data_IF_431795892014
#
_entry.id   IF_431795892014
#
_cell.length_a   1.000
_cell.length_b   1.000
_cell.length_c   1.000
_cell.angle_alpha   90.00
_cell.angle_beta   90.00
_cell.angle_gamma   90.00
#
_symmetry.space_group_name_H-M   'P 1'
#
loop_
_entity.id
_entity.type
_entity.pdbx_description
1 polymer ?
#
# COMPACT_ATOMS: atom_id res chain seq x y z
N UNK A 1 -27.32 9.53 30.49
CA UNK A 1 -26.72 8.90 29.40
C UNK A 1 -25.01 10.13 29.65
N UNK A 2 -24.21 9.51 29.73
CA UNK A 2 -22.99 10.49 30.36
C UNK A 2 -22.06 10.57 28.61
N UNK A 3 -21.89 11.72 28.25
CA UNK A 3 -21.09 11.88 26.89
C UNK A 3 -19.48 11.69 27.60
N UNK A 4 -18.94 10.32 26.41
CA UNK A 4 -17.34 10.28 26.54
C UNK A 4 -16.70 11.50 26.53
N UNK A 5 -16.08 11.51 27.42
CA UNK A 5 -14.49 12.29 26.80
C UNK A 5 -13.63 12.26 25.70
N UNK A 6 -13.33 13.68 25.53
CA UNK A 6 -12.57 13.57 24.53
C UNK A 6 -11.36 13.18 24.52
N UNK A 7 -10.53 12.62 25.84
CA UNK A 7 -9.35 12.16 25.80
C UNK A 7 -9.72 10.43 25.83
N UNK A 8 -11.03 10.14 25.80
CA UNK A 8 -12.08 8.65 25.65
C UNK A 8 -11.69 8.27 24.55
N UNK A 9 -12.31 9.58 23.49
CA UNK A 9 -12.78 9.23 21.98
C UNK A 9 -11.14 9.84 21.09
N UNK A 10 -10.61 9.87 21.44
CA UNK A 10 -9.27 10.10 21.18
C UNK A 10 -8.15 9.10 21.14
N UNK A 11 -8.43 8.25 22.69
CA UNK A 11 -7.53 6.81 23.03
C UNK A 11 -8.31 5.67 22.36
N UNK A 12 -9.53 5.62 22.09
CA UNK A 12 -10.56 4.68 21.28
C UNK A 12 -10.16 4.67 19.67
N UNK A 13 -10.20 5.99 19.61
CA UNK A 13 -9.72 6.19 17.85
C UNK A 13 -8.40 5.88 17.57
N UNK A 14 -7.17 6.35 18.74
CA UNK A 14 -5.85 5.28 18.24
C UNK A 14 -5.88 3.88 18.35
N UNK A 15 -6.75 3.36 19.41
CA UNK A 15 -6.82 1.84 19.43
C UNK A 15 -7.16 0.94 18.06
N UNK A 16 -8.21 1.49 17.75
CA UNK A 16 -8.60 0.92 16.08
C UNK A 16 -7.73 1.00 14.92
N UNK A 17 -7.10 2.30 15.05
CA UNK A 17 -5.67 2.04 14.12
C UNK A 17 -4.79 1.37 14.06
N UNK A 18 -3.98 1.41 15.39
CA UNK A 18 -2.94 0.42 15.76
C UNK A 18 -3.67 -0.96 15.32
N UNK A 19 -5.01 -1.38 15.91
CA UNK A 19 -4.77 -3.15 15.63
C UNK A 19 -5.57 -2.81 13.46
N UNK A 20 -5.98 -2.21 12.95
CA UNK A 20 -5.84 -2.47 11.33
C UNK A 20 -4.32 -2.01 10.85
N UNK A 21 -3.57 -1.51 11.24
CA UNK A 21 -1.74 -1.25 11.09
C UNK A 21 -1.54 -3.13 11.14
N UNK A 22 -1.50 -3.04 12.81
CA UNK A 22 -1.13 -4.74 12.82
C UNK A 22 -1.54 -5.43 12.47
N UNK A 23 -2.90 -5.65 11.79
CA UNK A 23 -3.47 -6.73 10.83
C UNK A 23 -3.49 -6.61 9.63
N UNK A 24 -2.92 -5.38 8.79
CA UNK A 24 -2.02 -5.25 7.38
C UNK A 24 -0.84 -5.60 7.27
N UNK A 25 -0.16 -5.55 8.64
CA UNK A 25 1.29 -5.63 8.58
C UNK A 25 1.57 -7.26 8.87
N UNK A 26 0.87 -7.87 9.61
CA UNK A 26 0.60 -9.58 9.99
C UNK A 26 0.17 -10.01 8.67
N UNK A 27 -0.72 -9.42 8.06
CA UNK A 27 -1.25 -10.44 6.66
C UNK A 27 -0.21 -10.12 5.70
N UNK A 28 0.84 -9.18 5.52
CA UNK A 28 2.29 -8.96 4.73
C UNK A 28 3.14 -10.02 5.02
N UNK A 29 3.53 -9.87 6.16
CA UNK A 29 4.53 -10.87 6.55
C UNK A 29 3.84 -12.44 6.57
N UNK A 30 2.75 -12.53 6.60
CA UNK A 30 2.25 -14.24 6.44
C UNK A 30 2.14 -14.31 5.12
N UNK A 31 1.60 -13.38 4.67
CA UNK A 31 1.32 -13.89 2.59
C UNK A 31 3.13 -14.22 2.52
N UNK A 32 3.55 -13.14 2.77
CA UNK A 32 4.97 -13.04 1.96
C UNK A 32 6.05 -14.61 2.54
N UNK A 33 5.60 -14.89 3.56
CA UNK A 33 6.15 -16.08 4.52
C UNK A 33 5.35 -17.40 3.88
N UNK A 34 4.19 -17.40 3.89
CA UNK A 34 3.34 -18.65 2.67
C UNK A 34 3.85 -18.93 1.44
N UNK A 35 4.35 -17.65 0.67
CA UNK A 35 4.66 -18.23 -0.60
C UNK A 35 6.13 -18.60 -0.59
N UNK A 36 6.89 -18.37 0.58
CA UNK A 36 8.13 -18.51 0.71
C UNK A 36 8.69 -20.19 1.47
N UNK A 37 7.83 -20.76 1.95
CA UNK A 37 8.16 -21.32 2.69
C UNK A 37 7.32 -22.85 1.62
N UNK A 38 5.52 -22.56 1.44
CA UNK A 38 5.11 -23.16 0.53
C UNK A 38 5.37 -23.37 -0.56
N UNK A 39 5.50 -24.56 -1.23
CA UNK A 39 6.31 -24.37 -2.71
C UNK A 39 5.20 -24.57 -3.93
N UNK A 40 4.72 -23.61 -4.18
CA UNK A 40 3.28 -23.50 -5.24
C UNK A 40 3.97 -23.01 -6.40
N UNK A 41 4.01 -23.96 -7.51
CA UNK A 41 4.37 -23.88 -9.32
C UNK A 41 3.36 -22.65 -9.33
N UNK A 42 2.35 -22.29 -8.82
CA UNK A 42 1.35 -21.07 -9.38
C UNK A 42 2.35 -19.48 -8.90
N UNK A 43 3.15 -19.79 -8.16
CA UNK A 43 4.05 -18.55 -8.10
C UNK A 43 5.51 -18.34 -8.87
N UNK A 44 5.70 -19.09 -9.41
CA UNK A 44 6.45 -19.34 -10.16
C UNK A 44 6.78 -18.05 -11.54
N UNK A 45 7.82 -17.34 -11.41
CA UNK A 45 8.12 -16.74 -12.51
C UNK A 45 7.17 -15.28 -12.41
N UNK A 46 6.32 -15.24 -11.09
CA UNK A 46 5.27 -14.24 -10.44
C UNK A 46 6.21 -13.18 -9.36
N UNK A 47 8.09 -12.74 -9.99
CA UNK A 47 8.70 -12.21 -9.02
C UNK A 47 8.72 -12.22 -7.72
N UNK A 48 8.42 -13.25 -7.31
CA UNK A 48 8.63 -13.72 -5.26
C UNK A 48 9.62 -13.54 -4.70
N UNK A 49 10.73 -13.21 -5.15
CA UNK A 49 12.13 -12.76 -4.77
C UNK A 49 12.32 -11.58 -4.65
N UNK A 50 11.71 -10.62 -5.65
CA UNK A 50 11.70 -9.26 -5.78
C UNK A 50 10.51 -8.42 -4.50
N UNK A 51 9.34 -9.40 -4.32
CA UNK A 51 8.42 -8.56 -3.84
C UNK A 51 8.87 -8.83 -2.35
N UNK A 52 9.82 -10.20 -1.76
CA UNK A 52 9.86 -10.14 -0.51
C UNK A 52 10.88 -9.79 0.39
N UNK A 53 11.70 -8.59 -0.76
CA UNK A 53 12.75 -7.43 -0.46
C UNK A 53 11.89 -6.34 -0.40
N UNK A 54 11.16 -6.26 -1.24
CA UNK A 54 10.04 -4.85 -1.56
C UNK A 54 9.28 -4.70 -1.02
N UNK A 55 8.60 -5.53 -0.82
CA UNK A 55 7.59 -5.10 0.28
C UNK A 55 6.86 -4.87 1.30
N UNK A 56 8.20 -5.71 2.09
CA UNK A 56 8.60 -5.22 3.20
C UNK A 56 8.81 -3.58 4.05
N UNK A 57 9.26 -2.88 2.70
CA UNK A 57 9.56 -1.62 2.71
C UNK A 57 8.61 -0.74 2.76
N UNK A 58 7.49 -0.99 2.62
CA UNK A 58 6.10 -0.34 2.75
C UNK A 58 5.91 -0.54 4.40
N UNK A 59 5.75 -1.28 5.34
CA UNK A 59 5.36 -1.48 6.86
C UNK A 59 6.73 -0.37 7.26
N UNK A 60 7.81 -0.26 6.65
CA UNK A 60 8.98 0.37 7.41
C UNK A 60 8.46 2.14 6.97
N UNK A 61 8.19 2.20 5.98
CA UNK A 61 7.93 3.54 5.30
C UNK A 61 8.01 4.32 6.32
N UNK A 62 6.88 4.50 7.37
CA UNK A 62 6.31 5.47 8.19
C UNK A 62 7.07 5.76 8.95
N UNK A 63 7.62 4.77 9.68
CA UNK A 63 8.70 4.47 10.74
C UNK A 63 9.60 5.47 10.50
N UNK A 64 10.27 5.15 9.32
CA UNK A 64 11.37 5.47 9.11
C UNK A 64 10.78 7.50 9.41
N UNK A 65 9.98 7.39 8.28
CA UNK A 65 9.61 9.14 8.26
C UNK A 65 9.04 9.45 9.84
N UNK A 66 9.09 8.89 10.96
CA UNK A 66 8.21 9.24 11.93
C UNK A 66 9.62 9.59 13.11
N UNK A 67 10.50 8.50 12.56
CA UNK A 67 12.14 8.49 13.23
C UNK A 67 12.56 9.77 12.68
N UNK A 68 12.89 10.00 11.41
CA UNK A 68 13.41 11.37 10.94
C UNK A 68 12.59 12.73 11.73
N UNK A 69 11.41 12.59 11.93
CA UNK A 69 10.83 13.50 12.23
C UNK A 69 10.71 13.69 14.12
N UNK A 70 12.23 13.04 14.36
CA UNK A 70 12.25 12.77 15.40
C UNK A 70 10.90 12.75 16.44
N UNK A 71 10.32 11.51 16.32
CA UNK A 71 9.27 11.20 16.85
C UNK A 71 8.20 12.03 17.58
N UNK A 72 7.71 13.23 16.83
CA UNK A 72 6.91 14.32 17.17
C UNK A 72 5.62 13.59 16.72
N UNK A 73 4.66 13.96 17.65
CA UNK A 73 3.39 13.75 17.60
C UNK A 73 3.19 12.16 17.71
N UNK A 74 1.82 11.58 17.54
CA UNK A 74 1.24 9.83 17.32
C UNK A 74 2.02 9.40 16.42
N UNK A 75 2.18 8.17 16.54
CA UNK A 75 3.22 7.46 15.38
C UNK A 75 1.48 7.14 14.38
N UNK A 76 2.09 7.25 12.65
CA UNK A 76 1.04 7.40 11.20
C UNK A 76 0.16 5.93 11.23
N UNK A 77 -0.16 5.38 12.61
CA UNK A 77 -0.71 4.21 12.23
C UNK A 77 -1.68 3.99 11.20
N UNK A 78 -2.98 4.68 10.78
CA UNK A 78 -3.18 4.83 9.70
C UNK A 78 -2.70 4.65 8.59
N UNK A 79 -1.97 6.04 8.03
CA UNK A 79 -1.39 5.97 6.98
C UNK A 79 -0.24 5.17 6.70
N UNK A 80 0.13 4.17 7.86
CA UNK A 80 1.00 2.34 7.65
C UNK A 80 0.15 1.57 7.00
N UNK A 81 -1.28 1.87 7.44
CA UNK A 81 -1.59 0.07 7.59
C UNK A 81 -2.35 0.18 5.78
N UNK A 82 -2.42 1.99 5.61
CA UNK A 82 -3.28 2.32 4.39
C UNK A 82 -1.99 1.99 2.91
N UNK A 83 -0.95 2.26 3.89
CA UNK A 83 0.24 2.18 2.61
C UNK A 83 0.70 0.52 2.13
N UNK A 84 0.66 0.02 3.51
CA UNK A 84 0.81 -1.68 3.47
C UNK A 84 -0.57 -2.87 2.43
N UNK A 85 -1.64 -2.42 2.85
CA UNK A 85 -2.86 -2.94 1.94
C UNK A 85 -2.67 -3.29 0.79
N UNK A 86 -2.21 -2.14 -0.44
CA UNK A 86 -1.78 -2.36 -1.43
C UNK A 86 -1.39 -4.17 -1.97
N UNK A 87 -0.02 -3.85 -1.08
CA UNK A 87 1.19 -5.04 -1.13
C UNK A 87 0.21 -6.30 -0.54
N UNK A 88 -0.49 -5.93 0.64
CA UNK A 88 -1.53 -7.22 1.04
C UNK A 88 -1.96 -7.97 0.12
N UNK A 89 -2.85 -6.87 -1.07
CA UNK A 89 -4.11 -7.69 -1.69
C UNK A 89 -3.59 -8.13 -3.21
N UNK A 90 -1.88 -7.69 -3.41
CA UNK A 90 -1.47 -7.98 -4.98
C UNK A 90 -0.89 -9.66 -4.25
N UNK A 91 -0.43 -9.84 -3.47
CA UNK A 91 0.25 -10.99 -2.73
C UNK A 91 -1.04 -12.02 -2.56
N UNK A 92 -1.96 -11.85 -1.94
CA UNK A 92 -3.25 -12.50 -1.80
C UNK A 92 -3.53 -12.81 -3.54
N UNK A 93 -3.86 -11.68 -4.41
CA UNK A 93 -4.20 -12.05 -5.66
C UNK A 93 -2.93 -13.35 -6.16
N UNK A 94 -1.88 -13.13 -6.10
CA UNK A 94 -1.22 -14.07 -6.43
C UNK A 94 -1.56 -16.00 -5.83
N UNK A 95 -1.43 -15.59 -4.42
CA UNK A 95 -1.80 -16.64 -3.59
C UNK A 95 -3.13 -17.25 -3.85
N UNK A 96 -4.17 -16.80 -4.20
CA UNK A 96 -5.29 -17.39 -4.74
C UNK A 96 -5.44 -17.77 -6.28
N UNK A 97 -4.66 -17.71 -6.83
CA UNK A 97 -4.44 -17.30 -8.40
C UNK A 97 -5.32 -16.04 -9.21
N UNK A 98 -5.79 -14.95 -8.67
CA UNK A 98 -6.45 -14.53 -9.28
C UNK A 98 -6.14 -13.65 -10.55
N UNK A 99 -5.40 -13.35 -10.61
CA UNK A 99 -4.66 -12.34 -11.74
C UNK A 99 -4.79 -13.36 -12.95
N UNK A 100 -4.73 -14.97 -12.90
CA UNK A 100 -4.83 -16.08 -13.81
C UNK A 100 -6.08 -16.70 -14.28
N UNK A 101 -7.51 -16.46 -12.86
CA UNK A 101 -8.41 -16.84 -13.05
C UNK A 101 -9.95 -15.41 -12.98
N UNK A 102 -9.45 -14.49 -12.74
CA UNK A 102 -10.85 -13.60 -12.75
C UNK A 102 -10.27 -12.37 -13.77
N UNK A 103 -11.54 -12.34 -14.32
CA UNK A 103 -11.16 -11.59 -15.77
C UNK A 103 -11.35 -9.73 -15.00
N UNK A 104 -10.43 -8.73 -15.92
CA UNK A 104 -9.68 -7.57 -15.12
C UNK A 104 -9.47 -7.55 -13.95
N UNK A 105 -9.17 -8.82 -13.31
CA UNK A 105 -8.70 -8.38 -11.61
C UNK A 105 -7.41 -7.33 -11.47
N UNK A 106 -6.49 -7.41 -12.11
CA UNK A 106 -4.99 -6.70 -12.80
C UNK A 106 -5.83 -5.21 -12.56
N UNK A 107 -6.87 -4.86 -13.93
CA UNK A 107 -7.29 -3.11 -13.34
C UNK A 107 -7.75 -2.59 -12.10
N UNK A 108 -8.46 -3.68 -12.21
CA UNK A 108 -9.57 -3.15 -10.29
C UNK A 108 -8.43 -3.56 -9.74
N UNK A 109 -7.78 -4.13 -9.62
CA UNK A 109 -6.49 -4.46 -8.27
C UNK A 109 -6.15 -2.96 -8.25
N UNK A 110 -5.24 -2.24 -9.36
CA UNK A 110 -4.56 -1.63 -9.31
C UNK A 110 -5.61 -0.66 -8.96
N UNK A 111 -6.32 -0.28 -9.78
CA UNK A 111 -7.56 0.84 -9.52
C UNK A 111 -7.68 1.49 -7.74
N UNK A 112 -8.06 0.16 -7.29
CA UNK A 112 -8.09 -0.03 -5.84
C UNK A 112 -7.03 0.18 -4.99
N UNK A 113 -5.71 -0.48 -5.51
CA UNK A 113 -4.47 0.14 -4.49
C UNK A 113 -3.96 1.51 -4.37
N UNK A 114 -4.56 1.91 -5.88
CA UNK A 114 -4.31 3.42 -6.33
C UNK A 114 -4.98 4.39 -5.04
N UNK A 115 -6.04 4.06 -4.59
CA UNK A 115 -6.95 4.65 -4.20
C UNK A 115 -6.23 4.38 -2.38
N UNK A 116 -6.17 3.06 -2.11
CA UNK A 116 -5.03 3.53 -1.01
C UNK A 116 -3.98 4.11 -0.75
N UNK A 117 -3.45 4.32 -1.64
CA UNK A 117 -1.74 4.77 -1.68
C UNK A 117 -2.20 6.62 -1.92
N UNK A 118 -3.30 7.05 -2.30
CA UNK A 118 -3.57 8.10 -1.94
C UNK A 118 -4.33 8.68 -0.99
N UNK A 119 -4.90 7.87 -0.41
CA UNK A 119 -5.18 8.18 1.27
C UNK A 119 -4.43 7.83 2.34
N UNK A 120 -3.43 6.98 1.81
CA UNK A 120 -2.14 6.71 2.72
C UNK A 120 -1.74 8.37 2.81
N UNK A 121 -1.35 8.86 1.86
CA UNK A 121 -1.07 10.10 1.56
C UNK A 121 -1.73 11.16 2.17
N UNK A 122 -2.87 11.46 2.05
CA UNK A 122 -3.60 12.68 2.80
C UNK A 122 -4.38 12.28 4.00
N UNK A 123 -4.05 10.89 4.67
CA UNK A 123 -4.12 10.50 6.22
C UNK A 123 -2.71 11.10 6.72
N UNK A 124 -1.99 11.56 6.41
CA UNK A 124 -0.53 12.09 6.82
C UNK A 124 -0.79 13.83 7.14
N UNK A 125 -2.29 13.97 6.94
CA UNK A 125 -2.34 15.72 6.79
C UNK A 125 -3.28 15.78 8.29
N UNK A 126 -2.89 16.51 8.69
CA UNK A 126 -4.39 16.98 9.99
C UNK A 126 -5.29 17.59 9.04
N UNK A 127 -6.88 16.99 9.48
CA UNK A 127 -8.10 17.55 9.09
C UNK A 127 -7.93 19.00 9.39
N UNK A 128 -7.69 19.32 10.81
CA UNK A 128 -7.88 20.85 11.38
C UNK A 128 -7.17 21.54 10.85
N UNK A 129 -5.97 21.45 10.10
CA UNK A 129 -5.11 22.22 9.64
C UNK A 129 -5.22 22.69 8.00
N UNK A 130 -5.76 21.89 7.28
CA UNK A 130 -6.12 21.70 5.66
C UNK A 130 -7.53 21.81 5.37
N UNK A 131 -8.20 22.32 4.72
CA UNK A 131 -9.20 22.60 3.85
C UNK A 131 -10.10 21.19 3.21
N UNK A 132 -10.67 20.22 3.18
CA UNK A 132 -10.94 19.18 2.36
C UNK A 132 -10.98 19.05 1.14
N UNK A 133 -10.98 20.61 0.36
CA UNK A 133 -10.51 20.07 -1.25
C UNK A 133 -9.27 20.52 -1.24
N UNK A 134 -8.08 21.09 -0.90
CA UNK A 134 -7.03 21.09 -0.37
C UNK A 134 -6.54 19.77 -0.39
N UNK A 135 -6.59 18.78 0.90
CA UNK A 135 -6.49 17.65 0.59
C UNK A 135 -7.44 16.40 -0.55
N UNK A 136 -8.41 16.96 -1.03
CA UNK A 136 -8.47 16.21 -2.25
C UNK A 136 -7.53 16.74 -3.30
N UNK A 137 -7.09 17.90 -3.45
CA UNK A 137 -6.18 18.26 -4.66
C UNK A 137 -4.57 17.54 -4.13
N UNK A 138 -4.30 17.44 -2.85
CA UNK A 138 -2.91 16.98 -3.13
C UNK A 138 -3.34 15.57 -2.66
N UNK A 139 -4.12 14.74 -3.04
CA UNK A 139 -4.09 13.60 -2.93
C UNK A 139 -4.26 13.51 -4.48
N UNK A 140 -5.07 13.99 -4.64
CA UNK A 140 -5.54 13.64 -6.32
C UNK A 140 -3.68 14.32 -7.41
N UNK A 141 -2.96 14.97 -6.76
CA UNK A 141 -1.80 15.47 -7.97
C UNK A 141 -0.87 14.32 -7.09
N UNK A 142 -0.89 13.67 -5.57
CA UNK A 142 0.12 13.17 -5.72
C UNK A 142 -0.52 11.28 -6.23
N UNK A 143 -1.90 10.99 -6.92
CA UNK A 143 -2.09 10.01 -7.45
C UNK A 143 -1.52 10.07 -9.01
N UNK A 144 -1.50 11.47 -9.52
CA UNK A 144 -0.97 11.86 -10.97
C UNK A 144 0.58 12.23 -11.07
N UNK A 145 1.48 12.68 -9.89
CA UNK A 145 2.64 12.54 -10.10
C UNK A 145 3.12 10.63 -9.77
N UNK A 146 2.79 10.14 -8.96
CA UNK A 146 2.79 8.77 -9.14
C UNK A 146 2.78 7.68 -10.32
N UNK A 147 2.07 7.76 -10.57
CA UNK A 147 1.45 6.98 -12.03
C UNK A 147 2.37 7.85 -13.29
N UNK A 148 2.35 9.19 -13.06
CA UNK A 148 3.87 9.32 -13.84
C UNK A 148 5.40 8.85 -13.85
N UNK A 149 5.50 8.67 -12.50
CA UNK A 149 6.65 8.04 -11.90
C UNK A 149 6.77 6.27 -12.25
N UNK A 150 5.55 5.97 -12.10
CA UNK A 150 5.48 4.32 -12.58
C UNK A 150 5.79 4.21 -14.01
N UNK A 151 4.62 4.53 -14.54
CA UNK A 151 4.89 4.92 -16.27
C UNK A 151 6.69 4.95 -16.79
N UNK A 152 7.01 5.89 -15.92
CA UNK A 152 8.49 6.07 -16.20
C UNK A 152 9.56 5.07 -15.48
N UNK A 153 9.26 4.26 -14.59
CA UNK A 153 9.97 3.27 -14.13
C UNK A 153 9.59 1.98 -15.21
N UNK A 154 8.38 1.80 -15.45
CA UNK A 154 7.99 0.40 -16.49
C UNK A 154 8.66 0.40 -17.54
N UNK A 155 8.49 2.00 -18.10
CA UNK A 155 9.48 2.29 -19.49
C UNK A 155 10.85 1.84 -19.37
N UNK A 156 11.84 2.47 -18.28
CA UNK A 156 12.80 2.24 -18.06
C UNK A 156 13.27 0.05 -17.65
N UNK A 157 12.58 -0.65 -17.63
CA UNK A 157 12.44 -1.92 -16.95
C UNK A 157 12.40 -2.15 -18.40
N UNK A 158 11.48 -2.02 -19.28
CA UNK A 158 11.15 -2.82 -20.88
C UNK A 158 12.87 -2.79 -21.10
N UNK A 159 12.83 -1.11 -21.49
CA UNK A 159 14.37 -0.77 -22.12
C UNK A 159 15.73 -1.70 -21.71
N UNK A 160 15.82 -1.87 -20.31
CA UNK A 160 16.92 -2.94 -19.20
C UNK A 160 16.76 -4.39 -20.62
N UNK A 161 15.43 -4.79 -20.65
CA UNK A 161 15.24 -6.15 -21.47
C UNK A 161 15.15 -7.00 -20.88
N UNK A 162 14.24 -6.85 -19.37
CA UNK A 162 13.91 -7.65 -18.42
C UNK A 162 12.75 -8.09 -18.80
N UNK A 163 12.88 -9.34 -18.39
CA UNK A 163 11.58 -10.27 -19.22
C UNK A 163 10.85 -10.93 -17.61
N UNK A 164 9.35 -11.32 -18.08
CA UNK A 164 8.63 -11.88 -16.65
C UNK A 164 7.62 -11.21 -15.70
N UNK A 165 7.68 -9.58 -15.90
CA UNK A 165 6.84 -8.64 -15.60
C UNK A 165 5.49 -8.41 -16.04
N UNK A 166 5.62 -8.97 -17.38
CA UNK A 166 4.50 -9.19 -18.09
C UNK A 166 3.64 -7.29 -18.63
N UNK A 167 5.09 -6.56 -18.59
CA UNK A 167 4.57 -5.12 -18.83
C UNK A 167 4.87 -5.01 -20.53
N UNK A 168 3.52 -4.27 -20.90
CA UNK A 168 3.62 -4.23 -22.07
C UNK A 168 3.13 -2.87 -22.83
N UNK A 169 3.25 -2.47 -23.72
CA UNK A 169 3.08 -1.19 -24.41
C UNK A 169 1.88 -0.99 -24.48
N UNK A 170 0.60 -2.17 -24.29
CA UNK A 170 -0.48 -2.40 -24.54
C UNK A 170 -1.29 -1.56 -22.95
N UNK A 171 -0.27 -1.76 -21.93
CA UNK A 171 -0.80 -1.29 -20.44
C UNK A 171 0.32 -0.17 -20.20
N UNK A 172 0.55 0.83 -21.00
CA UNK A 172 1.34 1.90 -20.85
C UNK A 172 0.32 3.18 -21.69
N UNK A 173 0.18 3.79 -20.97
CA UNK A 173 -0.57 5.15 -21.28
C UNK A 173 -0.20 6.20 -22.09
#
# INVERSE_FOLDING_TARGET
MLLPSMATLRHVGREWQRRVMWLAVTALALCLLVGLIVPMERLDGKGWPARSVGYPLSALAMGTIWILRKKKGTFPYLPTALLVTPFVLDLLGNLFQFFDTVQNFDDLLHFVNWMFLCAAFVAMFDPANLAPWNRSALGTGFGALAIILWEFMEYLIMQSGTTGLHLSYEDTV
#
